data_IF_511799569425
#
_entry.id   IF_511799569425
#
_cell.length_a   1.000
_cell.length_b   1.000
_cell.length_c   1.000
_cell.angle_alpha   90.00
_cell.angle_beta   90.00
_cell.angle_gamma   90.00
#
_symmetry.space_group_name_H-M   'P 1'
#
loop_
_entity.id
_entity.type
_entity.pdbx_description
1 polymer ?
#
# COMPACT_ATOMS: atom_id res chain seq x y z
N UNK A 1 -10.84 -0.12 23.06
CA UNK A 1 -10.29 -1.38 21.58
C UNK A 1 -8.52 -0.56 21.62
N UNK A 2 -7.82 -1.26 22.35
CA UNK A 2 -6.35 -0.77 22.09
C UNK A 2 -5.80 -0.95 20.60
N UNK A 3 -5.77 -0.52 19.70
CA UNK A 3 -5.20 -0.56 18.63
C UNK A 3 -3.85 -0.63 18.62
N UNK A 4 -3.57 -1.99 18.76
CA UNK A 4 -1.86 -2.26 18.61
C UNK A 4 -1.40 -1.47 17.39
N UNK A 5 -0.36 -0.98 17.75
CA UNK A 5 0.77 -0.45 16.22
C UNK A 5 1.07 -1.55 15.86
N UNK A 6 0.95 -2.11 14.22
CA UNK A 6 1.03 -3.15 13.94
C UNK A 6 2.67 -3.06 13.10
N UNK A 7 3.54 -3.65 13.36
CA UNK A 7 5.00 -3.33 12.88
C UNK A 7 5.12 -3.83 11.48
N UNK A 8 5.13 -2.19 11.16
CA UNK A 8 5.22 -2.34 9.24
C UNK A 8 6.02 -3.47 8.67
N UNK A 9 6.86 -4.46 9.24
CA UNK A 9 7.64 -5.39 9.21
C UNK A 9 6.73 -6.53 8.36
N UNK A 10 5.58 -6.34 9.33
CA UNK A 10 4.71 -7.51 9.53
C UNK A 10 3.55 -7.21 8.59
N UNK A 11 3.20 -6.35 8.01
CA UNK A 11 2.24 -6.23 7.27
C UNK A 11 3.06 -6.90 5.54
N UNK A 12 4.36 -6.30 5.65
CA UNK A 12 5.26 -6.96 3.89
C UNK A 12 5.19 -8.26 4.24
N UNK A 13 5.68 -8.80 5.55
CA UNK A 13 5.64 -10.40 5.26
C UNK A 13 4.74 -10.46 5.19
N UNK A 14 3.38 -10.69 5.65
CA UNK A 14 2.01 -11.04 5.12
C UNK A 14 1.84 -11.07 3.47
N UNK A 15 2.11 -9.72 3.21
CA UNK A 15 1.68 -9.55 1.46
C UNK A 15 2.90 -10.57 0.80
N UNK A 16 3.58 -10.25 1.79
CA UNK A 16 4.83 -11.03 0.87
C UNK A 16 4.49 -13.15 0.98
N UNK A 17 3.75 -13.32 2.05
CA UNK A 17 3.63 -14.83 2.43
C UNK A 17 2.39 -15.22 1.90
N UNK A 18 1.47 -14.16 1.62
CA UNK A 18 0.04 -14.49 0.69
C UNK A 18 0.12 -14.70 -0.63
N UNK A 19 1.42 -13.71 -0.99
CA UNK A 19 1.61 -13.42 -2.51
C UNK A 19 2.37 -14.62 -2.54
N UNK A 20 3.20 -14.82 -1.96
CA UNK A 20 3.94 -16.65 -2.59
C UNK A 20 3.24 -17.69 -2.37
N UNK A 21 1.88 -17.99 -1.08
CA UNK A 21 1.23 -18.79 -1.20
C UNK A 21 0.20 -18.82 -2.22
N UNK A 22 -0.36 -17.71 -2.94
CA UNK A 22 -1.30 -17.93 -3.96
C UNK A 22 -0.56 -18.30 -5.28
N UNK A 23 0.63 -17.69 -5.18
CA UNK A 23 1.71 -18.17 -6.71
C UNK A 23 1.88 -19.15 -6.40
N UNK A 24 2.49 -20.18 -5.64
CA UNK A 24 2.52 -21.48 -5.26
C UNK A 24 1.08 -22.31 -5.55
N UNK A 25 0.16 -22.23 -5.32
CA UNK A 25 -1.08 -22.22 -5.66
C UNK A 25 -1.68 -22.82 -6.62
N UNK A 26 -1.24 -21.40 -7.15
CA UNK A 26 -1.32 -21.20 -8.80
C UNK A 26 -0.54 -22.05 -9.63
N UNK A 27 0.60 -22.10 -10.03
CA UNK A 27 1.82 -23.15 -10.15
C UNK A 27 1.90 -24.23 -9.95
N UNK A 28 1.26 -24.89 -8.70
CA UNK A 28 1.04 -26.77 -8.43
C UNK A 28 -0.36 -26.81 -9.62
N UNK A 29 -1.14 -25.84 -9.11
CA UNK A 29 -2.74 -26.41 -10.51
C UNK A 29 -2.46 -26.07 -11.71
N UNK A 30 -1.70 -25.06 -11.84
CA UNK A 30 -1.19 -24.82 -13.37
C UNK A 30 -0.09 -26.93 -13.85
N UNK A 31 0.88 -26.81 -13.26
CA UNK A 31 1.49 -27.83 -13.46
C UNK A 31 0.45 -29.28 -13.35
N UNK A 32 -0.08 -29.26 -13.10
CA UNK A 32 -1.23 -30.50 -12.51
C UNK A 32 -2.29 -30.22 -13.49
N UNK A 33 -2.62 -28.99 -14.28
CA UNK A 33 -4.12 -29.40 -15.15
C UNK A 33 -2.85 -29.85 -16.50
N UNK A 34 -2.42 -29.63 -16.80
CA UNK A 34 -0.57 -30.04 -18.21
C UNK A 34 -0.91 -31.07 -17.96
N UNK A 35 -0.47 -31.52 -16.65
CA UNK A 35 -0.22 -33.24 -16.83
C UNK A 35 -1.41 -33.84 -16.43
N UNK A 36 -2.69 -33.61 -15.91
CA UNK A 36 -3.92 -34.32 -16.29
C UNK A 36 -4.46 -35.03 -17.34
N UNK A 37 -4.21 -34.40 -18.41
CA UNK A 37 -4.65 -34.49 -19.91
C UNK A 37 -3.86 -35.74 -20.22
N UNK A 38 -2.90 -35.98 -20.00
CA UNK A 38 -1.75 -36.87 -20.39
C UNK A 38 -1.32 -37.99 -19.82
N UNK A 39 -2.37 -38.40 -18.64
CA UNK A 39 -2.37 -39.28 -17.90
C UNK A 39 -3.49 -40.07 -17.36
N UNK A 40 -4.00 -40.97 -17.67
CA UNK A 40 -5.51 -41.67 -17.93
C UNK A 40 -5.65 -42.32 -16.18
N UNK A 41 -4.23 -42.74 -15.60
CA UNK A 41 -4.40 -42.94 -14.11
C UNK A 41 -5.16 -41.79 -13.47
N UNK A 42 -4.37 -40.36 -13.40
CA UNK A 42 -4.49 -39.32 -12.96
C UNK A 42 -5.42 -39.13 -12.85
N UNK A 43 -6.53 -39.27 -14.53
CA UNK A 43 -8.19 -38.90 -14.49
C UNK A 43 -8.90 -39.69 -14.04
N UNK A 44 -8.63 -40.56 -13.73
CA UNK A 44 -8.87 -42.14 -12.99
C UNK A 44 -9.72 -41.56 -11.56
N UNK A 45 -7.94 -41.61 -10.94
CA UNK A 45 -8.01 -41.03 -9.94
C UNK A 45 -9.23 -39.81 -9.47
N UNK A 46 -8.61 -39.13 -9.82
CA UNK A 46 -9.30 -37.38 -9.58
C UNK A 46 -11.31 -37.82 -10.08
N UNK A 47 -11.69 -38.16 -10.86
CA UNK A 47 -13.12 -38.85 -11.02
C UNK A 47 -13.58 -39.70 -9.99
N UNK A 48 -12.91 -40.63 -9.45
CA UNK A 48 -13.24 -41.60 -8.41
C UNK A 48 -13.01 -40.77 -7.20
N UNK A 49 -11.96 -39.77 -6.72
CA UNK A 49 -12.22 -38.70 -5.77
C UNK A 49 -13.38 -37.63 -5.24
N UNK A 50 -13.74 -37.14 -6.80
CA UNK A 50 -14.64 -36.24 -7.18
C UNK A 50 -16.21 -37.08 -6.46
N UNK A 51 -16.38 -38.47 -6.91
CA UNK A 51 -17.78 -39.41 -6.95
C UNK A 51 -17.63 -40.06 -5.67
N UNK A 52 -16.51 -40.55 -4.93
CA UNK A 52 -16.58 -41.46 -4.05
C UNK A 52 -15.95 -40.95 -2.43
N UNK A 53 -15.82 -39.87 -2.39
CA UNK A 53 -15.34 -39.14 -1.27
C UNK A 53 -16.25 -37.81 -1.51
N UNK A 54 -17.50 -37.59 -0.83
CA UNK A 54 -18.09 -36.45 -0.68
C UNK A 54 -18.06 -35.53 0.52
N UNK A 55 -17.36 -36.13 1.55
CA UNK A 55 -16.69 -35.84 3.22
C UNK A 55 -16.00 -35.24 2.64
N UNK A 56 -14.70 -35.50 2.06
CA UNK A 56 -13.50 -35.13 1.58
C UNK A 56 -13.81 -33.29 0.97
N UNK A 57 -14.88 -33.74 -0.36
CA UNK A 57 -14.81 -32.72 -0.88
C UNK A 57 -15.26 -31.70 0.15
N UNK A 58 -16.49 -32.10 0.59
CA UNK A 58 -17.10 -31.02 1.40
C UNK A 58 -15.89 -30.21 2.08
N UNK A 59 -15.24 -31.19 3.27
CA UNK A 59 -14.44 -30.61 3.98
C UNK A 59 -13.47 -29.24 3.50
N UNK A 60 -12.76 -29.78 1.99
CA UNK A 60 -11.76 -29.10 1.11
C UNK A 60 -12.83 -27.47 0.48
N UNK A 61 -14.09 -27.89 0.03
CA UNK A 61 -14.45 -26.84 -0.05
C UNK A 61 -14.78 -25.47 0.56
N UNK A 62 -15.00 -26.14 2.01
CA UNK A 62 -15.76 -25.32 3.15
C UNK A 62 -14.43 -24.52 3.96
N UNK A 63 -13.35 -25.20 3.51
CA UNK A 63 -11.82 -24.74 3.82
C UNK A 63 -11.50 -23.83 2.88
N UNK A 64 -11.73 -23.62 1.77
CA UNK A 64 -11.90 -22.58 0.42
C UNK A 64 -12.71 -21.66 0.91
N UNK A 65 -13.65 -22.05 1.09
CA UNK A 65 -14.70 -20.98 1.17
C UNK A 65 -14.19 -20.13 2.35
N UNK A 66 -14.19 -20.52 3.70
CA UNK A 66 -13.16 -19.72 4.42
C UNK A 66 -12.29 -18.94 4.52
N UNK A 67 -11.37 -19.49 2.92
CA UNK A 67 -10.20 -18.87 2.83
C UNK A 67 -10.19 -17.35 1.99
N UNK A 68 -11.71 -17.65 1.03
CA UNK A 68 -12.15 -16.39 0.63
C UNK A 68 -12.63 -15.80 1.53
N UNK A 69 -13.69 -15.96 2.04
CA UNK A 69 -14.38 -15.10 2.90
C UNK A 69 -13.47 -14.61 3.97
N UNK A 70 -12.77 -15.15 4.25
CA UNK A 70 -11.33 -14.35 5.48
C UNK A 70 -10.94 -13.46 4.40
N UNK A 71 -10.41 -13.45 3.19
CA UNK A 71 -10.02 -12.49 2.16
C UNK A 71 -11.00 -11.44 1.93
N UNK A 72 -12.13 -11.75 1.81
CA UNK A 72 -13.14 -10.81 1.39
C UNK A 72 -13.30 -9.90 2.42
N UNK A 73 -13.42 -10.33 4.03
CA UNK A 73 -13.62 -9.61 5.00
C UNK A 73 -11.86 -8.37 5.16
N UNK A 74 -11.19 -9.37 4.88
CA UNK A 74 -10.30 -8.43 4.90
C UNK A 74 -10.17 -7.52 4.33
N UNK A 75 -10.00 -7.73 3.12
CA UNK A 75 -10.73 -6.67 1.54
C UNK A 75 -11.50 -5.58 1.99
N UNK A 76 -12.68 -5.85 2.78
CA UNK A 76 -13.77 -5.09 2.93
C UNK A 76 -13.22 -4.10 4.12
N UNK A 77 -12.63 -4.60 4.69
CA UNK A 77 -12.54 -3.55 6.16
C UNK A 77 -11.10 -2.90 5.38
N UNK A 78 -9.92 -3.54 5.01
CA UNK A 78 -8.87 -2.70 4.46
C UNK A 78 -8.65 -1.83 3.30
N UNK A 79 -10.07 -1.85 2.53
CA UNK A 79 -10.64 -1.10 1.57
C UNK A 79 -11.55 -0.38 1.79
N UNK A 80 -11.85 0.03 3.16
CA UNK A 80 -12.63 1.27 3.78
C UNK A 80 -12.15 2.04 3.77
N UNK A 81 -11.90 2.88 2.89
CA UNK A 81 -11.02 4.33 2.87
C UNK A 81 -10.82 5.24 3.75
N UNK A 82 -9.65 5.42 4.21
CA UNK A 82 -9.01 5.88 4.87
C UNK A 82 -9.64 7.21 5.43
N UNK A 83 -10.36 7.78 5.77
CA UNK A 83 -11.27 9.01 5.69
C UNK A 83 -10.58 9.19 7.30
N UNK A 84 -9.70 9.99 7.51
CA UNK A 84 -8.75 10.29 8.70
C UNK A 84 -10.28 11.94 9.08
N UNK A 85 -10.90 11.54 9.99
CA UNK A 85 -11.49 12.78 10.64
C UNK A 85 -10.70 13.47 11.60
N UNK A 86 -10.16 14.50 10.39
CA UNK A 86 -9.15 15.64 11.59
C UNK A 86 -10.60 16.55 11.84
N UNK A 87 -9.99 16.47 13.41
CA UNK A 87 -11.08 17.39 14.57
C UNK A 87 -10.33 18.91 14.40
N UNK A 88 -11.23 19.77 13.34
CA UNK A 88 -10.65 21.29 13.44
C UNK A 88 -11.62 22.04 14.53
N UNK A 89 -11.29 22.21 16.31
CA UNK A 89 -11.72 22.63 17.43
C UNK A 89 -13.82 22.07 16.93
N UNK A 90 -14.56 23.30 16.89
CA UNK A 90 -15.61 22.87 16.70
C UNK A 90 -16.75 22.24 15.56
N UNK A 91 -15.46 22.01 14.67
CA UNK A 91 -15.86 21.45 13.45
C UNK A 91 -15.03 20.01 12.66
N UNK A 92 -15.14 19.16 12.41
CA UNK A 92 -14.40 18.43 11.78
C UNK A 92 -14.50 18.68 10.70
N UNK A 93 -13.14 18.56 9.97
CA UNK A 93 -13.17 19.17 8.62
C UNK A 93 -12.45 17.48 7.59
N UNK A 94 -13.22 16.76 7.28
CA UNK A 94 -12.72 15.65 6.53
C UNK A 94 -12.30 16.71 5.35
N UNK A 95 -10.67 16.36 5.34
CA UNK A 95 -9.71 16.35 4.36
C UNK A 95 -9.04 14.97 3.85
N UNK A 96 -9.83 15.25 2.28
CA UNK A 96 -9.87 13.65 1.44
C UNK A 96 -8.08 13.70 1.73
N UNK A 97 -7.71 12.54 1.82
CA UNK A 97 -6.01 12.00 1.51
C UNK A 97 -6.20 12.48 0.21
N UNK A 98 -7.08 11.71 -0.79
CA UNK A 98 -6.54 12.05 -2.42
C UNK A 98 -6.34 13.49 -2.91
N UNK A 99 -6.98 14.51 -2.07
CA UNK A 99 -7.20 15.85 -2.51
C UNK A 99 -5.88 16.30 -2.09
N UNK A 100 -4.92 16.14 -0.85
CA UNK A 100 -3.20 16.56 -0.13
C UNK A 100 -2.78 15.99 -1.33
N UNK A 101 -3.18 13.90 -1.93
CA UNK A 101 -1.87 13.76 -2.89
C UNK A 101 -2.21 14.09 -4.31
N UNK A 102 -3.00 14.59 -4.46
CA UNK A 102 -3.10 15.36 -5.98
C UNK A 102 -2.71 16.52 -5.88
N UNK A 103 -2.45 17.37 -4.84
CA UNK A 103 -1.90 18.66 -4.73
C UNK A 103 -0.35 18.40 -4.30
N UNK A 104 -0.26 17.31 -3.75
CA UNK A 104 1.40 17.46 -3.57
C UNK A 104 2.05 16.09 -5.20
N UNK A 105 1.07 15.62 -5.90
CA UNK A 105 1.67 15.14 -6.78
C UNK A 105 1.68 16.03 -8.16
N UNK A 106 1.26 17.22 -7.71
CA UNK A 106 1.20 18.82 -8.74
C UNK A 106 2.23 19.43 -8.82
N UNK A 107 2.44 19.88 -7.13
CA UNK A 107 3.68 20.52 -6.76
C UNK A 107 5.04 19.91 -7.20
N UNK A 108 5.20 18.26 -6.99
CA UNK A 108 5.95 17.85 -7.67
C UNK A 108 6.34 18.05 -8.97
N UNK A 109 5.42 17.70 -9.61
CA UNK A 109 5.45 17.90 -10.68
C UNK A 109 5.84 19.64 -10.84
N UNK A 110 5.67 20.21 -10.45
CA UNK A 110 5.41 21.85 -11.48
C UNK A 110 7.33 22.25 -10.81
N UNK A 111 7.61 21.52 -10.01
CA UNK A 111 8.86 21.53 -9.27
C UNK A 111 10.17 20.98 -9.61
N UNK A 112 9.77 19.68 -10.16
CA UNK A 112 10.90 19.01 -11.06
C UNK A 112 10.20 17.90 -12.26
N UNK A 113 9.65 19.17 -13.39
CA UNK A 113 9.42 18.35 -14.31
C UNK A 113 9.70 17.38 -15.35
N UNK A 114 11.07 16.96 -14.96
CA UNK A 114 11.84 16.11 -15.82
C UNK A 114 11.90 14.55 -14.66
N UNK A 115 11.48 14.61 -13.90
CA UNK A 115 11.74 13.66 -12.51
C UNK A 115 10.40 12.98 -11.72
N UNK A 116 9.71 12.07 -12.34
CA UNK A 116 9.01 11.84 -11.22
C UNK A 116 9.63 11.35 -9.67
N UNK A 117 8.78 11.87 -8.79
CA UNK A 117 9.44 12.25 -7.46
C UNK A 117 8.33 11.39 -6.41
N UNK A 118 9.10 9.99 -6.31
CA UNK A 118 8.06 9.02 -5.30
C UNK A 118 7.97 9.79 -4.03
N UNK A 119 6.23 10.12 -3.39
CA UNK A 119 6.21 10.35 -2.43
C UNK A 119 5.29 9.35 -1.33
N UNK A 120 5.38 9.45 0.17
CA UNK A 120 4.66 8.93 0.74
C UNK A 120 4.00 10.04 1.95
N UNK A 121 2.33 10.10 2.02
CA UNK A 121 2.06 10.52 2.64
C UNK A 121 1.51 10.08 4.04
N UNK A 122 1.53 10.05 5.42
CA UNK A 122 1.13 10.03 6.00
C UNK A 122 0.87 10.65 6.90
N UNK A 123 -0.71 10.88 7.42
CA UNK A 123 -1.26 11.39 8.11
C UNK A 123 -1.59 10.59 9.38
N UNK A 124 -1.26 11.10 10.50
CA UNK A 124 -1.74 10.79 11.60
C UNK A 124 -2.75 12.27 12.46
N UNK A 125 -3.48 11.88 13.54
CA UNK A 125 -4.33 12.71 14.70
C UNK A 125 -3.45 14.13 14.73
N UNK A 126 -2.09 14.05 15.47
CA UNK A 126 -1.38 15.19 15.36
C UNK A 126 -0.31 15.45 14.89
N UNK A 127 -0.26 14.97 13.50
CA UNK A 127 0.92 15.15 12.40
C UNK A 127 0.72 14.51 11.28
N UNK A 128 1.21 15.80 10.36
CA UNK A 128 1.49 15.33 8.79
C UNK A 128 2.46 14.76 8.27
N UNK A 129 3.22 13.66 8.04
CA UNK A 129 4.27 13.25 7.44
C UNK A 129 4.15 13.31 5.80
N UNK A 130 5.29 14.27 5.15
CA UNK A 130 5.53 13.86 3.56
C UNK A 130 6.97 12.78 3.85
N UNK A 131 7.07 12.50 3.43
CA UNK A 131 8.15 11.78 2.89
C UNK A 131 8.19 11.82 1.68
N UNK A 132 9.54 12.17 1.09
CA UNK A 132 9.59 12.12 -0.54
C UNK A 132 11.43 12.28 -0.91
N UNK A 133 11.23 10.98 -1.89
CA UNK A 133 12.84 10.76 -2.64
C UNK A 133 13.03 11.61 -3.83
N UNK A 134 13.84 12.67 -3.26
CA UNK A 134 14.06 13.44 -3.83
C UNK A 134 14.94 13.00 -5.53
N UNK A 135 15.21 13.85 -6.45
CA UNK A 135 16.39 13.44 -7.73
C UNK A 135 17.97 14.39 -6.74
N UNK A 136 18.81 13.41 -7.37
CA UNK A 136 19.98 14.16 -7.13
C UNK A 136 20.38 15.59 -7.37
N UNK A 137 20.79 16.20 -6.52
CA UNK A 137 21.28 17.30 -6.71
C UNK A 137 22.56 17.89 -6.18
N UNK A 138 23.20 19.22 -6.61
CA UNK A 138 24.43 19.48 -5.62
C UNK A 138 24.15 20.10 -4.10
N UNK A 139 24.97 19.63 -3.31
CA UNK A 139 24.95 19.40 -1.60
C UNK A 139 24.43 21.37 -1.57
N UNK A 140 25.39 22.49 -2.26
CA UNK A 140 25.11 23.90 -2.66
C UNK A 140 23.48 24.03 -2.41
N UNK A 141 22.96 23.58 -3.44
CA UNK A 141 21.60 23.81 -3.80
C UNK A 141 20.47 23.03 -2.80
N UNK A 142 21.43 21.73 -2.66
CA UNK A 142 19.84 20.93 -1.82
C UNK A 142 19.28 21.84 -0.03
N UNK A 143 20.17 22.70 0.43
CA UNK A 143 19.52 23.38 1.54
C UNK A 143 18.95 24.64 1.13
N UNK A 144 18.68 24.95 -0.42
CA UNK A 144 17.70 26.15 -0.51
C UNK A 144 16.59 25.91 -1.09
N UNK A 145 16.81 24.33 -1.91
CA UNK A 145 15.81 23.77 -2.08
C UNK A 145 15.02 23.06 -0.99
N UNK A 146 15.36 22.99 0.33
CA UNK A 146 15.20 21.99 1.37
C UNK A 146 14.27 23.37 2.23
N UNK A 147 15.03 24.36 2.30
CA UNK A 147 14.33 25.42 3.03
C UNK A 147 12.78 26.20 1.82
N UNK A 148 13.17 25.92 0.71
CA UNK A 148 12.03 26.57 -0.28
C UNK A 148 10.75 25.50 -0.16
N UNK A 149 10.74 24.17 0.20
CA UNK A 149 10.08 23.55 0.17
C UNK A 149 9.13 23.12 1.52
N UNK A 150 10.01 23.55 2.42
CA UNK A 150 9.91 23.64 4.22
C UNK A 150 9.14 24.83 4.34
N UNK A 151 9.05 25.70 3.77
CA UNK A 151 8.24 27.10 3.35
C UNK A 151 6.86 27.02 2.61
N UNK A 152 7.13 26.54 1.68
CA UNK A 152 5.62 26.36 0.48
C UNK A 152 4.46 24.92 1.38
N UNK A 153 5.44 24.12 1.90
CA UNK A 153 4.46 23.32 3.06
C UNK A 153 3.92 23.84 4.29
N UNK A 154 4.46 24.51 4.68
CA UNK A 154 4.23 25.26 5.65
C UNK A 154 2.99 26.49 5.67
N UNK A 155 2.74 27.09 4.55
CA UNK A 155 2.18 27.58 3.92
C UNK A 155 0.74 26.60 3.22
N UNK A 156 1.01 25.92 2.80
CA UNK A 156 0.02 25.02 1.58
C UNK A 156 -1.09 24.28 3.37
N UNK A 157 -0.38 23.65 4.02
CA UNK A 157 -0.89 22.69 4.87
C UNK A 157 -2.07 24.22 5.83
N UNK A 158 -0.61 25.06 6.30
CA UNK A 158 -1.07 25.86 7.54
C UNK A 158 -2.61 26.92 6.81
N UNK A 159 -2.26 27.80 5.99
CA UNK A 159 -2.92 28.77 4.97
C UNK A 159 -4.30 27.90 4.33
N UNK A 160 -3.72 27.22 3.45
CA UNK A 160 -4.83 26.67 2.34
C UNK A 160 -5.64 25.30 2.74
N UNK A 161 -4.78 24.73 3.35
CA UNK A 161 -5.66 23.08 3.99
C UNK A 161 -6.15 23.60 5.53
N UNK A 162 -5.79 25.08 6.30
CA UNK A 162 -5.99 24.96 7.39
C UNK A 162 -5.93 23.89 8.64
N UNK A 163 -4.89 23.23 8.33
CA UNK A 163 -4.09 22.00 9.19
C UNK A 163 -3.28 22.20 11.00
N UNK A 164 -3.75 22.52 11.78
CA UNK A 164 -3.47 23.45 12.84
C UNK A 164 -2.19 22.33 13.69
N UNK A 165 -1.78 21.87 13.31
CA UNK A 165 -0.83 20.83 13.79
C UNK A 165 0.74 20.36 12.50
N UNK A 166 1.63 20.44 13.40
CA UNK A 166 3.22 20.53 13.16
C UNK A 166 3.24 19.25 11.52
N UNK A 167 3.72 19.73 10.19
CA UNK A 167 4.23 19.07 9.59
C UNK A 167 5.47 18.83 9.19
N UNK A 168 5.64 17.51 9.15
CA UNK A 168 7.26 17.25 9.05
C UNK A 168 7.68 16.67 7.51
N UNK A 169 8.23 17.25 7.02
CA UNK A 169 8.87 16.99 5.73
C UNK A 169 10.06 15.84 6.21
N UNK A 170 10.24 14.83 5.41
CA UNK A 170 11.06 13.71 5.63
C UNK A 170 11.59 14.21 3.90
N UNK A 171 12.59 14.93 3.87
CA UNK A 171 13.20 14.68 2.51
C UNK A 171 14.66 13.55 2.39
N UNK A 172 15.15 12.38 1.31
CA UNK A 172 15.64 12.02 1.29
C UNK A 172 16.08 12.25 -0.40
N UNK A 173 17.49 12.15 -0.47
CA UNK A 173 18.47 12.30 -1.80
C UNK A 173 18.73 11.32 -2.26
N UNK A 174 17.87 10.78 -3.71
CA UNK A 174 18.88 9.99 -4.41
C UNK A 174 20.16 9.54 -4.97
N UNK A 175 20.76 8.86 -4.03
CA UNK A 175 22.61 8.76 -4.22
C UNK A 175 22.90 8.48 -5.44
N UNK A 176 22.28 8.13 -6.28
CA UNK A 176 23.17 8.46 -8.05
C UNK A 176 23.25 9.60 -8.59
N UNK A 177 24.14 9.95 -7.88
CA UNK A 177 25.23 10.74 -8.87
C UNK A 177 25.94 10.08 -9.79
N UNK A 178 24.94 10.03 -11.30
CA UNK A 178 25.84 8.70 -12.17
C UNK A 178 27.33 9.09 -12.46
N UNK A 179 28.35 8.88 -12.13
CA UNK A 179 30.21 8.89 -12.33
C UNK A 179 29.89 9.10 -13.70
N UNK A 180 30.24 9.95 -14.33
CA UNK A 180 30.75 9.99 -15.67
C UNK A 180 31.89 11.06 -16.40
#
# INVERSE_FOLDING_TARGET
>A
MKIIPMNFKFERFFYVAISFIFGAFFFVVGVFSIALPWSELLQNAIIRFLTENTLILSLFGLGFALIGLSIFIYTAISTKHRYTFIKTGNRSISIDENLIEQYLKSYWKEQFSQSEVPFQLMIRKNFLQVAADLPAMPEEDQKNVLEKINRDFSYLFGEVLGYPHEVHLIASFNRNLGTK
#
